data_IF_068054590777
#
_entry.id   IF_068054590777
#
_cell.length_a   1.000
_cell.length_b   1.000
_cell.length_c   1.000
_cell.angle_alpha   90.00
_cell.angle_beta   90.00
_cell.angle_gamma   90.00
#
_symmetry.space_group_name_H-M   'P 1'
#
loop_
_entity.id
_entity.type
_entity.pdbx_description
1 polymer ?
#
# COMPACT_ATOMS: atom_id res chain seq x y z
N UNK A 1 -31.20 -0.75 -55.58
CA UNK A 1 -30.38 -0.38 -54.96
C UNK A 1 -28.57 -0.18 -55.51
N UNK A 2 -28.51 1.24 -55.77
CA UNK A 2 -27.19 1.33 -56.37
C UNK A 2 -25.96 0.88 -56.12
N UNK A 3 -24.72 0.34 -56.51
CA UNK A 3 -23.49 -0.10 -56.26
C UNK A 3 -22.85 1.17 -55.34
N UNK A 4 -23.21 2.21 -55.64
CA UNK A 4 -22.94 3.45 -54.48
C UNK A 4 -23.09 3.14 -53.06
N UNK A 5 -24.67 3.10 -53.20
CA UNK A 5 -25.17 3.27 -51.64
C UNK A 5 -25.37 1.79 -51.00
N UNK A 6 -24.55 0.47 -51.54
CA UNK A 6 -23.91 -0.20 -50.92
C UNK A 6 -23.05 -0.19 -50.45
N UNK A 7 -22.10 0.44 -51.05
CA UNK A 7 -20.45 0.99 -50.65
C UNK A 7 -20.63 1.61 -49.42
N UNK A 8 -21.42 2.76 -49.42
CA UNK A 8 -21.90 3.59 -48.42
C UNK A 8 -21.94 3.06 -46.88
N UNK A 9 -22.81 1.82 -47.03
CA UNK A 9 -23.57 0.65 -45.93
C UNK A 9 -22.35 0.54 -46.01
N UNK A 10 -21.37 -0.14 -46.04
CA UNK A 10 -20.35 -1.14 -45.71
C UNK A 10 -19.33 -0.32 -44.82
N UNK A 11 -19.26 1.05 -45.51
CA UNK A 11 -18.21 1.97 -44.80
C UNK A 11 -18.71 2.53 -43.49
N UNK A 12 -20.16 2.76 -43.39
CA UNK A 12 -20.53 3.57 -41.91
C UNK A 12 -20.47 1.82 -41.04
N UNK A 13 -21.01 0.46 -41.66
CA UNK A 13 -20.26 -0.91 -40.71
C UNK A 13 -19.35 -0.81 -40.48
N UNK A 14 -18.16 -0.91 -40.92
CA UNK A 14 -16.81 -0.35 -40.77
C UNK A 14 -16.79 0.75 -39.83
N UNK A 15 -17.09 1.65 -40.03
CA UNK A 15 -16.84 2.71 -38.90
C UNK A 15 -17.78 2.47 -37.51
N UNK A 16 -18.76 1.97 -37.64
CA UNK A 16 -19.26 1.32 -36.13
C UNK A 16 -18.36 0.78 -35.34
N UNK A 17 -18.20 -0.72 -36.21
CA UNK A 17 -17.23 -1.55 -35.97
C UNK A 17 -15.96 -1.17 -34.93
N UNK A 18 -15.08 0.12 -35.43
CA UNK A 18 -13.90 0.56 -34.97
C UNK A 18 -14.31 1.19 -33.77
N UNK A 19 -15.26 1.91 -33.87
CA UNK A 19 -15.65 2.60 -32.40
C UNK A 19 -16.01 2.01 -31.91
N UNK A 20 -16.34 0.60 -31.83
CA UNK A 20 -17.02 -0.20 -30.96
C UNK A 20 -16.10 -1.02 -30.22
N UNK A 21 -14.76 -1.15 -31.31
CA UNK A 21 -13.48 -1.64 -30.52
C UNK A 21 -13.07 -0.45 -29.99
N UNK A 22 -12.89 0.87 -30.34
CA UNK A 22 -12.65 1.57 -29.35
C UNK A 22 -12.73 1.73 -27.90
N UNK A 23 -14.30 1.55 -27.92
CA UNK A 23 -15.31 1.94 -26.61
C UNK A 23 -14.45 0.79 -26.10
N UNK A 24 -14.48 -0.89 -26.25
CA UNK A 24 -13.90 -1.64 -25.66
C UNK A 24 -12.22 -1.67 -25.01
N UNK A 25 -11.48 -0.58 -25.56
CA UNK A 25 -10.40 -0.63 -24.96
C UNK A 25 -10.18 0.25 -24.08
N UNK A 26 -10.91 1.77 -24.63
CA UNK A 26 -11.30 2.71 -23.47
C UNK A 26 -11.66 2.26 -21.76
N UNK A 27 -13.00 1.17 -21.97
CA UNK A 27 -13.51 0.62 -21.36
C UNK A 27 -12.68 -0.29 -20.44
N UNK A 28 -11.19 -1.36 -20.80
CA UNK A 28 -10.46 -1.75 -20.31
C UNK A 28 -9.02 -0.80 -19.53
N UNK A 29 -8.98 0.25 -20.18
CA UNK A 29 -8.31 1.22 -19.74
C UNK A 29 -8.87 1.77 -18.58
N UNK A 30 -10.13 1.90 -18.16
CA UNK A 30 -10.75 2.66 -17.20
C UNK A 30 -11.17 1.65 -15.91
N UNK A 31 -10.83 -0.19 -16.69
CA UNK A 31 -11.29 -1.32 -15.13
C UNK A 31 -9.61 -1.45 -14.75
N UNK A 32 -8.36 -1.27 -15.41
CA UNK A 32 -7.26 -1.32 -14.80
C UNK A 32 -6.62 0.09 -13.74
N UNK A 33 -7.02 1.30 -14.48
CA UNK A 33 -7.15 2.24 -13.33
C UNK A 33 -7.63 2.10 -12.49
N UNK A 34 -8.78 1.80 -12.28
CA UNK A 34 -9.93 1.10 -11.07
C UNK A 34 -9.27 0.28 -10.20
N UNK A 35 -8.92 -0.83 -11.00
CA UNK A 35 -7.82 -1.18 -10.50
C UNK A 35 -6.45 -1.44 -9.55
N UNK A 36 -5.78 -0.19 -10.32
CA UNK A 36 -4.54 -0.07 -9.59
C UNK A 36 -5.44 1.44 -8.40
N UNK A 37 -6.00 1.71 -8.33
CA UNK A 37 -6.58 2.70 -7.68
C UNK A 37 -7.20 2.06 -5.68
N UNK A 38 -7.71 0.91 -6.30
CA UNK A 38 -8.37 -0.38 -5.22
C UNK A 38 -7.06 -0.53 -4.86
N UNK A 39 -5.72 -1.23 -5.29
CA UNK A 39 -4.44 -1.99 -4.96
C UNK A 39 -4.36 -0.71 -3.71
N UNK A 40 -3.82 0.65 -4.44
CA UNK A 40 -3.36 1.56 -3.19
C UNK A 40 -4.22 1.73 -1.66
N UNK A 41 -5.27 1.95 -2.16
CA UNK A 41 -6.51 1.98 -0.88
C UNK A 41 -6.44 0.85 0.01
N UNK A 42 -6.19 -0.42 -0.71
CA UNK A 42 -6.04 -1.38 0.49
C UNK A 42 -4.23 -1.88 1.21
N UNK A 43 -3.33 -1.18 0.39
CA UNK A 43 -2.27 -0.72 0.81
C UNK A 43 -2.22 0.13 2.19
N UNK A 44 -2.73 1.26 1.52
CA UNK A 44 -3.07 2.65 2.58
C UNK A 44 -3.49 1.41 4.16
N UNK A 45 -5.09 1.16 3.84
CA UNK A 45 -5.51 0.21 4.91
C UNK A 45 -5.05 -0.32 5.61
N UNK A 46 -3.85 -1.67 5.22
CA UNK A 46 -3.08 -2.33 5.73
C UNK A 46 -2.13 -1.78 6.16
N UNK A 47 -1.54 -0.85 5.95
CA UNK A 47 -0.03 0.05 6.60
C UNK A 47 -0.93 0.55 7.89
N UNK A 48 -2.19 0.98 7.78
CA UNK A 48 -2.91 1.58 8.88
C UNK A 48 -3.45 0.72 9.79
N UNK A 49 -3.70 -0.62 9.61
CA UNK A 49 -3.34 -1.56 11.06
C UNK A 49 -2.34 -2.09 11.98
N UNK A 50 -1.45 -1.88 10.86
CA UNK A 50 0.27 -1.85 11.26
C UNK A 50 1.09 -0.99 12.14
N UNK A 51 0.35 0.38 12.11
CA UNK A 51 0.80 1.04 12.79
C UNK A 51 0.17 1.13 13.44
N UNK A 52 -1.45 0.69 13.58
CA UNK A 52 -2.11 0.61 15.05
C UNK A 52 -1.41 -0.37 16.22
N UNK A 53 -1.50 -1.52 15.49
CA UNK A 53 -0.28 -2.58 15.84
C UNK A 53 0.71 -2.47 16.50
N UNK A 54 1.52 -1.72 15.78
CA UNK A 54 3.07 -1.10 16.47
C UNK A 54 2.70 -0.41 17.15
N UNK A 55 1.82 0.83 17.18
CA UNK A 55 1.54 1.46 18.41
C UNK A 55 1.13 0.39 19.77
N UNK A 56 0.23 -0.22 20.04
CA UNK A 56 -0.31 -0.97 21.17
C UNK A 56 0.99 -1.63 21.84
N UNK A 57 1.70 -2.56 20.32
CA UNK A 57 2.83 -3.78 21.06
C UNK A 57 3.90 -2.64 22.00
N UNK A 58 4.24 -1.72 21.09
CA UNK A 58 4.95 -0.65 21.79
C UNK A 58 4.57 -0.19 23.18
N UNK A 59 3.29 0.03 23.24
CA UNK A 59 2.94 0.29 24.45
C UNK A 59 2.58 -0.57 25.69
N UNK A 60 2.38 -1.67 25.36
CA UNK A 60 2.43 -3.11 26.16
C UNK A 60 3.60 -3.89 26.74
N UNK A 61 4.55 -3.55 26.17
CA UNK A 61 6.32 -3.90 26.35
C UNK A 61 6.60 -5.05 26.24
N UNK A 62 5.66 -6.09 25.85
CA UNK A 62 5.79 -7.40 25.11
C UNK A 62 7.47 -7.61 23.51
N UNK A 63 8.09 -8.68 24.74
CA UNK A 63 9.60 -8.57 24.75
C UNK A 63 9.43 -10.21 23.95
N UNK A 64 10.47 -10.37 22.71
CA UNK A 64 10.52 -11.74 22.53
C UNK A 64 12.62 -11.67 22.80
N UNK A 65 13.06 -12.93 23.12
CA UNK A 65 14.20 -13.18 23.19
C UNK A 65 14.14 -13.87 21.69
N UNK A 66 14.99 -12.95 20.79
CA UNK A 66 15.75 -13.71 19.68
C UNK A 66 17.30 -13.37 19.59
N UNK A 67 17.97 -14.07 19.31
CA UNK A 67 19.55 -14.08 18.89
C UNK A 67 20.14 -14.04 20.39
N UNK A 68 19.47 -14.28 21.67
CA UNK A 68 19.90 -13.76 22.81
C UNK A 68 20.09 -12.24 23.51
N UNK A 69 18.96 -11.20 22.65
CA UNK A 69 19.17 -10.08 22.71
C UNK A 69 17.44 -9.82 23.01
N UNK A 70 16.89 -9.48 24.22
CA UNK A 70 15.15 -8.81 23.96
C UNK A 70 14.73 -8.27 23.34
N UNK A 71 14.06 -8.59 21.93
CA UNK A 71 13.61 -7.76 21.07
C UNK A 71 11.77 -7.66 21.15
N UNK A 72 11.52 -6.06 21.48
CA UNK A 72 10.11 -5.84 21.05
C UNK A 72 9.41 -6.71 20.13
N UNK A 73 7.70 -6.37 20.30
CA UNK A 73 6.87 -7.45 18.91
C UNK A 73 6.99 -5.92 18.16
N UNK A 74 7.32 -4.60 18.64
CA UNK A 74 6.81 -3.82 17.86
C UNK A 74 7.83 -3.49 16.99
N UNK A 75 9.21 -3.87 17.08
CA UNK A 75 10.07 -3.72 16.33
C UNK A 75 9.84 -4.52 14.78
N UNK A 76 9.36 -6.30 15.42
CA UNK A 76 9.19 -7.44 14.71
C UNK A 76 7.82 -7.10 13.50
N UNK A 77 6.87 -6.30 14.23
CA UNK A 77 5.87 -5.82 13.33
C UNK A 77 6.10 -4.86 12.97
N UNK A 78 7.45 -3.30 12.61
CA UNK A 78 7.44 -2.15 12.14
C UNK A 78 8.11 -2.90 10.77
N UNK A 79 9.04 -4.10 10.77
CA UNK A 79 9.70 -4.60 9.89
C UNK A 79 8.96 -5.15 8.76
N UNK A 80 7.88 -6.22 9.62
CA UNK A 80 6.86 -7.05 9.04
C UNK A 80 6.36 -5.99 7.72
N UNK A 81 5.95 -5.39 8.55
CA UNK A 81 5.25 -3.65 8.22
C UNK A 81 5.88 -3.43 6.37
N UNK A 82 7.33 -3.18 6.77
CA UNK A 82 7.83 -2.31 5.49
C UNK A 82 8.54 -3.80 4.93
N UNK A 83 8.02 -5.16 4.69
CA UNK A 83 8.39 -6.11 4.06
C UNK A 83 7.00 -6.03 3.12
N UNK A 84 5.98 -5.93 3.47
CA UNK A 84 4.22 -6.23 2.99
C UNK A 84 4.14 -4.98 1.99
N UNK A 85 5.19 -3.72 2.91
CA UNK A 85 4.72 -2.76 1.87
C UNK A 85 5.10 -2.66 0.51
N UNK A 86 6.69 -3.18 0.70
CA UNK A 86 7.29 -3.29 -0.59
C UNK A 86 6.58 -4.63 -1.63
N UNK A 87 5.96 -5.74 -0.87
CA UNK A 87 5.19 -6.40 -2.07
C UNK A 87 3.87 -5.75 -2.68
N UNK A 88 3.06 -4.59 -1.98
CA UNK A 88 2.16 -4.03 -2.30
C UNK A 88 2.94 -2.65 -3.30
N UNK A 89 4.18 -2.30 -3.30
CA UNK A 89 5.03 -1.90 -4.19
C UNK A 89 5.35 -2.60 -5.45
N UNK A 90 5.68 -4.01 -5.50
CA UNK A 90 5.67 -5.06 -6.13
C UNK A 90 4.59 -5.02 -7.70
N UNK A 91 3.51 -5.03 -6.60
CA UNK A 91 2.42 -5.24 -7.28
C UNK A 91 1.86 -3.88 -7.98
N UNK A 92 1.67 -3.21 -7.74
CA UNK A 92 1.35 -1.63 -7.78
C UNK A 92 1.96 -1.71 -9.23
N UNK A 93 2.89 -1.37 -8.85
CA UNK A 93 4.32 -0.66 -10.15
C UNK A 93 4.79 -1.74 -10.80
N UNK A 94 5.20 -3.20 -11.10
CA UNK A 94 5.64 -4.29 -11.55
C UNK A 94 4.82 -4.67 -12.02
N UNK A 95 3.75 -5.32 -11.63
CA UNK A 95 2.17 -6.14 -12.45
C UNK A 95 1.72 -5.16 -12.63
N UNK A 96 0.72 -4.17 -11.97
CA UNK A 96 -0.52 -3.39 -12.87
C UNK A 96 -0.25 -2.22 -13.44
N UNK A 97 0.89 -1.10 -12.83
CA UNK A 97 1.20 -0.14 -13.77
C UNK A 97 1.66 -0.64 -15.50
N UNK A 98 2.33 -1.56 -15.25
CA UNK A 98 2.13 -1.88 -17.12
C UNK A 98 1.18 -2.68 -17.51
N UNK A 99 0.07 -2.96 -17.00
CA UNK A 99 -1.10 -3.47 -17.50
C UNK A 99 -1.93 -2.09 -18.47
N UNK A 100 -2.06 -0.98 -17.24
CA UNK A 100 -2.65 0.09 -17.36
C UNK A 100 -1.92 0.71 -18.99
N UNK A 101 -0.14 1.09 -18.56
CA UNK A 101 0.27 1.09 -19.78
C UNK A 101 0.23 1.04 -21.25
N UNK A 102 -0.22 -0.42 -21.28
CA UNK A 102 -0.33 -1.30 -22.44
C UNK A 102 -1.60 -0.96 -23.14
N UNK A 103 -2.61 -0.53 -22.02
CA UNK A 103 -3.82 -0.49 -22.79
C UNK A 103 -3.78 1.12 -23.26
N UNK A 104 -3.19 1.60 -22.42
CA UNK A 104 -3.46 3.53 -23.02
C UNK A 104 -2.60 3.29 -24.39
N UNK A 105 -1.40 2.57 -24.49
CA UNK A 105 -0.73 2.67 -25.89
C UNK A 105 -1.42 2.02 -26.95
N UNK A 106 -2.46 1.26 -26.73
CA UNK A 106 -2.94 0.29 -27.81
C UNK A 106 -3.95 1.22 -27.94
N UNK A 107 -4.84 1.93 -27.11
CA UNK A 107 -5.90 2.86 -27.00
C UNK A 107 -5.07 4.15 -27.96
N UNK A 108 -4.18 4.86 -27.89
CA UNK A 108 -3.55 5.47 -28.79
C UNK A 108 -3.38 5.27 -30.20
N UNK A 109 -2.95 4.02 -30.74
CA UNK A 109 -2.89 3.72 -31.60
C UNK A 109 -4.37 3.17 -32.46
N UNK A 110 -5.27 3.01 -31.97
CA UNK A 110 -6.81 2.96 -31.91
C UNK A 110 -6.96 4.12 -32.68
N UNK A 111 -6.98 4.94 -31.89
CA UNK A 111 -7.50 6.80 -31.74
C UNK A 111 -6.55 7.04 -33.05
N UNK A 112 -5.25 6.76 -33.74
CA UNK A 112 -4.70 7.44 -34.48
C UNK A 112 -5.17 6.57 -36.25
N UNK A 113 -6.06 5.52 -35.58
CA UNK A 113 -6.34 4.71 -37.09
C UNK A 113 -8.26 4.70 -37.61
N UNK A 114 -8.46 5.40 -36.56
CA UNK A 114 -10.11 5.03 -36.53
C UNK A 114 -10.61 5.91 -37.79
N UNK A 115 -10.37 6.89 -38.02
CA UNK A 115 -10.82 7.55 -39.13
C UNK A 115 -10.35 8.57 -39.21
N UNK A 116 -10.27 9.31 -40.27
CA UNK A 116 -9.98 11.15 -40.68
C UNK A 116 -11.08 12.19 -39.81
N UNK A 117 -12.71 11.64 -40.28
CA UNK A 117 -13.48 12.40 -39.53
C UNK A 117 -13.87 12.08 -38.46
N UNK A 118 -13.00 10.82 -37.09
CA UNK A 118 -13.53 10.88 -36.07
C UNK A 118 -12.22 10.90 -35.23
N UNK A 119 -11.26 11.79 -35.94
CA UNK A 119 -10.05 11.26 -35.01
C UNK A 119 -9.92 12.47 -34.51
N UNK A 120 -10.40 13.76 -34.63
CA UNK A 120 -10.42 14.90 -34.18
C UNK A 120 -11.33 14.69 -32.69
N UNK A 121 -12.05 13.89 -32.28
CA UNK A 121 -13.31 13.92 -31.60
C UNK A 121 -13.40 12.76 -30.78
N UNK A 122 -12.53 11.62 -30.98
CA UNK A 122 -11.92 10.61 -29.76
C UNK A 122 -10.54 10.34 -29.71
N UNK A 123 -9.67 11.20 -29.00
CA UNK A 123 -8.44 11.83 -29.23
C UNK A 123 -7.89 11.82 -27.41
N UNK A 124 -9.30 10.84 -26.59
CA UNK A 124 -8.93 11.03 -25.23
C UNK A 124 -8.12 10.11 -24.44
N UNK A 125 -7.44 9.07 -24.95
CA UNK A 125 -6.26 8.67 -24.48
C UNK A 125 -5.02 9.40 -24.46
N UNK A 126 -4.56 9.76 -26.05
CA UNK A 126 -4.04 10.74 -26.28
C UNK A 126 -3.63 11.97 -25.43
N UNK A 127 -4.81 12.85 -25.49
CA UNK A 127 -4.80 13.68 -24.43
C UNK A 127 -4.29 13.63 -23.04
N UNK A 128 -4.88 12.61 -22.39
CA UNK A 128 -4.34 11.88 -21.15
C UNK A 128 -3.27 11.94 -20.73
N UNK A 129 -2.90 11.46 -21.98
CA UNK A 129 -1.30 10.88 -22.20
C UNK A 129 -0.14 12.66 -22.00
N UNK A 130 -0.44 13.15 -22.68
CA UNK A 130 0.09 14.54 -23.55
C UNK A 130 -0.27 15.70 -21.84
N UNK A 131 -1.29 15.54 -21.26
CA UNK A 131 -0.87 16.15 -19.65
C UNK A 131 -1.14 15.33 -18.99
N UNK A 132 -0.51 14.19 -18.81
CA UNK A 132 0.12 13.27 -16.95
C UNK A 132 1.63 13.55 -17.22
N UNK A 133 2.44 13.68 -17.95
CA UNK A 133 4.14 14.55 -17.10
C UNK A 133 3.34 15.92 -16.11
N UNK A 134 4.26 16.03 -15.30
CA UNK A 134 4.40 16.80 -14.64
C UNK A 134 5.95 17.18 -14.18
N UNK A 135 6.23 18.22 -14.92
CA UNK A 135 8.18 18.63 -14.85
C UNK A 135 7.74 19.30 -13.19
N UNK A 136 8.46 18.41 -12.29
CA UNK A 136 8.79 19.17 -11.36
C UNK A 136 10.15 19.81 -10.91
N UNK A 137 10.38 21.03 -11.15
CA UNK A 137 11.52 21.75 -11.16
C UNK A 137 12.02 22.32 -9.82
N UNK A 138 13.16 21.22 -9.40
CA UNK A 138 13.52 21.34 -7.95
C UNK A 138 14.95 22.80 -8.46
N UNK A 139 13.98 23.77 -7.46
CA UNK A 139 15.25 25.10 -7.10
C UNK A 139 15.49 24.86 -5.86
N UNK A 140 16.80 24.75 -5.64
CA UNK A 140 17.80 25.19 -4.97
C UNK A 140 18.65 26.64 -5.01
N UNK A 141 18.56 27.57 -4.26
CA UNK A 141 19.25 28.77 -4.06
C UNK A 141 19.03 29.41 -5.36
N UNK A 142 18.19 29.38 -6.13
CA UNK A 142 18.32 30.23 -7.22
C UNK A 142 18.49 30.07 -8.43
N UNK A 143 19.24 28.49 -8.31
CA UNK A 143 19.81 27.94 -9.92
C UNK A 143 19.19 26.77 -9.76
N UNK A 144 18.40 26.42 -11.19
CA UNK A 144 17.91 25.65 -11.69
C UNK A 144 18.38 24.10 -11.80
N UNK A 145 19.05 23.17 -11.07
CA UNK A 145 19.74 22.17 -10.78
C UNK A 145 19.40 21.46 -11.63
N UNK A 146 18.35 21.31 -12.13
CA UNK A 146 17.99 19.78 -12.83
C UNK A 146 16.36 19.31 -13.38
N UNK A 147 16.15 19.45 -14.21
CA UNK A 147 14.90 19.23 -14.98
C UNK A 147 14.40 17.78 -14.83
N UNK A 148 13.92 17.29 -13.70
CA UNK A 148 13.60 15.98 -13.81
C UNK A 148 11.86 15.31 -14.56
N UNK A 149 12.12 15.01 -15.93
CA UNK A 149 10.86 14.94 -16.13
C UNK A 149 10.34 14.30 -15.55
N UNK A 150 9.92 14.03 -14.30
CA UNK A 150 8.91 12.65 -13.19
C UNK A 150 7.77 12.29 -14.15
N UNK A 151 7.94 11.05 -14.94
CA UNK A 151 7.07 10.26 -15.50
C UNK A 151 6.09 9.38 -14.10
N UNK A 152 4.57 9.22 -14.55
CA UNK A 152 3.62 9.37 -13.25
C UNK A 152 4.39 7.50 -13.04
N UNK A 153 5.61 6.86 -13.09
CA UNK A 153 6.40 5.91 -12.62
C UNK A 153 7.19 6.71 -11.58
N UNK A 154 8.15 7.59 -11.40
CA UNK A 154 8.46 7.55 -10.79
C UNK A 154 7.87 8.38 -9.17
N UNK A 155 7.02 9.14 -9.72
CA UNK A 155 5.82 9.54 -8.43
C UNK A 155 5.47 8.23 -7.43
N UNK A 156 4.87 7.38 -8.18
CA UNK A 156 4.67 5.99 -7.36
C UNK A 156 5.39 5.40 -6.75
N UNK A 157 6.65 5.49 -7.40
CA UNK A 157 8.44 4.81 -6.93
C UNK A 157 8.99 6.03 -5.80
N UNK A 158 8.53 6.93 -5.63
CA UNK A 158 8.81 8.39 -4.80
C UNK A 158 8.03 7.82 -3.72
N UNK A 159 6.63 8.05 -3.25
CA UNK A 159 5.44 7.36 -2.79
C UNK A 159 5.96 6.35 -1.50
N UNK A 160 5.80 4.74 -2.69
CA UNK A 160 6.30 3.57 -1.97
C UNK A 160 7.80 3.55 -1.34
N UNK A 161 8.54 4.33 -1.92
CA UNK A 161 10.28 4.13 -0.90
C UNK A 161 10.19 5.13 -0.06
N UNK A 162 9.35 6.48 -0.39
CA UNK A 162 9.43 7.38 0.89
C UNK A 162 9.08 6.49 2.09
N UNK A 163 7.90 5.99 2.00
CA UNK A 163 7.25 4.85 3.09
C UNK A 163 7.97 4.16 3.83
N UNK A 164 8.66 2.91 2.71
CA UNK A 164 9.35 1.73 3.29
C UNK A 164 10.57 2.69 3.69
N UNK A 165 11.39 3.76 3.76
CA UNK A 165 12.64 4.12 4.13
C UNK A 165 12.05 4.80 6.04
N UNK A 166 10.71 5.07 5.90
CA UNK A 166 10.17 5.92 7.17
C UNK A 166 9.77 4.34 7.74
N UNK A 167 9.19 3.46 7.38
CA UNK A 167 9.05 1.94 8.13
C UNK A 167 10.42 1.75 8.63
N UNK A 168 11.59 1.31 7.78
CA UNK A 168 12.59 1.14 7.85
C UNK A 168 13.63 1.75 9.37
N UNK A 169 13.54 3.03 8.96
CA UNK A 169 13.97 4.23 10.34
C UNK A 169 13.15 3.79 11.72
N UNK A 170 11.79 4.00 11.59
CA UNK A 170 11.31 3.47 12.63
C UNK A 170 11.31 1.77 13.70
N UNK A 171 12.13 1.01 12.60
CA UNK A 171 12.32 -0.20 12.89
C UNK A 171 13.66 -0.02 13.34
N UNK A 172 14.62 0.38 13.00
CA UNK A 172 15.66 0.91 13.77
C UNK A 172 15.86 1.88 15.00
N UNK A 173 15.11 2.43 15.18
CA UNK A 173 14.73 3.24 16.22
C UNK A 173 14.26 2.70 17.48
N UNK A 174 13.24 2.11 16.94
CA UNK A 174 12.87 1.31 17.99
C UNK A 174 13.72 -0.23 18.24
N UNK A 175 14.36 -0.48 17.95
CA UNK A 175 15.56 -1.76 17.77
C UNK A 175 16.17 -1.19 19.03
N UNK A 176 16.93 0.16 18.72
CA UNK A 176 17.69 1.10 19.96
C UNK A 176 16.72 1.41 21.15
N UNK A 177 15.97 2.05 20.77
CA UNK A 177 14.70 2.70 22.38
C UNK A 177 13.69 1.42 22.82
N UNK A 178 13.65 -0.01 22.16
CA UNK A 178 12.81 -0.62 23.11
C UNK A 178 14.14 -2.01 23.53
N UNK A 179 14.55 -1.68 24.35
CA UNK A 179 15.75 -2.57 25.35
C UNK A 179 14.64 -2.85 26.43
N UNK A 180 13.79 -3.38 26.38
CA UNK A 180 12.53 -3.97 27.63
C UNK A 180 13.95 -4.66 28.44
N UNK A 181 13.46 -3.72 29.29
CA UNK A 181 14.14 -4.03 30.74
C UNK A 181 13.13 -6.05 31.21
N UNK A 182 14.35 -6.66 31.60
CA UNK A 182 13.68 -8.25 31.72
C UNK A 182 13.44 -7.78 33.34
N UNK A 183 12.31 -6.77 33.68
CA UNK A 183 11.38 -6.73 34.71
C UNK A 183 10.50 -7.43 34.14
N UNK A 184 10.48 -8.93 34.34
CA UNK A 184 10.01 -10.34 34.29
C UNK A 184 8.70 -9.09 35.18
N UNK A 185 7.45 -9.20 33.90
CA UNK A 185 6.11 -9.52 34.17
C UNK A 185 5.89 -11.06 35.17
N UNK A 186 7.28 -11.04 36.19
CA UNK A 186 6.47 -12.00 37.13
C UNK A 186 5.25 -11.17 37.52
N UNK A 187 4.07 -11.58 37.75
CA UNK A 187 2.91 -11.35 38.31
C UNK A 187 3.18 -9.63 38.81
N UNK A 188 1.87 -9.02 38.75
CA UNK A 188 1.73 -8.30 39.44
C UNK A 188 1.27 -9.10 40.77
N UNK A 189 1.29 -9.76 41.54
CA UNK A 189 0.95 -10.13 42.91
C UNK A 189 1.75 -9.43 43.81
N UNK A 190 1.91 -8.51 43.59
CA UNK A 190 1.84 -7.38 45.25
C UNK A 190 0.33 -7.13 45.40
N UNK A 191 -0.57 -8.40 45.56
CA UNK A 191 -1.48 -8.41 46.47
C UNK A 191 -0.79 -8.21 47.60
N UNK A 192 -1.26 -7.12 48.69
CA UNK A 192 -0.42 -6.74 49.75
C UNK A 192 -1.05 -7.39 51.31
N UNK A 193 -1.24 -8.84 50.70
CA UNK A 193 -2.69 -9.76 51.52
C UNK A 193 -1.62 -11.31 51.17
N UNK A 194 -0.76 -11.56 52.30
CA UNK A 194 -0.54 -13.51 52.06
C UNK A 194 -1.76 -14.06 53.20
N UNK A 195 -1.86 -14.96 52.02
CA UNK A 195 -3.32 -15.84 52.90
C UNK A 195 -2.60 -16.73 53.12
N UNK A 196 -2.17 -17.60 54.53
CA UNK A 196 -1.77 -18.65 54.84
C UNK A 196 -2.99 -19.26 55.03
N UNK A 197 -3.33 -20.77 54.90
CA UNK A 197 -4.14 -21.39 55.27
C UNK A 197 -3.51 -23.34 55.65
N UNK A 198 -4.14 -23.21 56.84
CA UNK A 198 -3.55 -24.61 57.64
C UNK A 198 -4.85 -25.41 57.49
N UNK A 199 -4.66 -26.61 57.09
CA UNK A 199 -5.46 -27.50 57.28
C UNK A 199 -5.34 -28.55 58.28
N UNK A 200 -6.10 -28.62 59.71
CA UNK A 200 -5.88 -29.30 60.53
C UNK A 200 -6.39 -30.92 60.59
N UNK A 201 -5.93 -31.85 60.29
CA UNK A 201 -6.61 -32.95 59.86
C UNK A 201 -7.82 -33.80 61.80
N UNK A 202 -7.19 -33.63 62.01
CA UNK A 202 -7.65 -33.87 63.40
C UNK A 202 -9.36 -34.01 63.55
N UNK A 203 -9.26 -32.34 63.26
CA UNK A 203 -10.94 -31.55 63.28
C UNK A 203 -11.62 -31.12 62.45
N UNK A 204 -11.35 -31.66 61.03
CA UNK A 204 -11.56 -31.31 60.02
C UNK A 204 -11.96 -29.53 59.56
N UNK A 205 -11.36 -28.78 60.87
CA UNK A 205 -11.44 -27.22 60.29
C UNK A 205 -10.44 -26.69 59.87
N UNK A 206 -10.36 -25.47 58.83
CA UNK A 206 -9.28 -25.01 58.27
C UNK A 206 -9.26 -23.30 58.69
N UNK A 207 -7.86 -23.44 59.87
CA UNK A 207 -7.74 -21.91 60.13
C UNK A 207 -7.23 -21.02 58.41
N UNK A 208 -7.28 -20.14 58.29
CA UNK A 208 -6.53 -19.04 57.32
C UNK A 208 -6.69 -17.52 58.40
N UNK A 209 -5.26 -17.64 58.14
CA UNK A 209 -4.86 -16.44 58.80
C UNK A 209 -4.44 -15.54 57.43
N UNK A 210 -4.88 -14.23 57.78
CA UNK A 210 -4.31 -12.88 57.00
C UNK A 210 -3.25 -12.22 57.48
N UNK A 211 -2.30 -12.04 56.76
CA UNK A 211 -0.80 -11.10 56.83
C UNK A 211 -1.20 -9.83 55.75
N UNK A 212 -0.90 -9.17 56.61
CA UNK A 212 -1.02 -7.57 56.11
C UNK A 212 0.78 -7.35 56.05
N UNK A 213 1.74 -7.25 54.83
CA UNK A 213 2.68 -6.66 54.64
C UNK A 213 2.62 -5.61 55.04
#
# INVERSE_FOLDING_TARGET
MSNVDESRKNEIELLKIKVDIWKQVINTQQHFNDLAMKIRNFAILILSAFIGAIGVSFKSGFAFVVMGHSTSVATILSFGAAIIWMLFFFVDVYWYHPLLVGSVKKGITIESKIGEELKDFIDLTKTIGNESPKEIKFSFRKKVCKRIELHSKDKAKLFYLGVFYLLLFSTVVLYFVDSPDAKSKTLSDKSPISIQCIKTISNNSISCDINYL
#
